data_IF_909448268055
#
_entry.id   IF_909448268055
#
_cell.length_a   1.000
_cell.length_b   1.000
_cell.length_c   1.000
_cell.angle_alpha   90.00
_cell.angle_beta   90.00
_cell.angle_gamma   90.00
#
_symmetry.space_group_name_H-M   'P 1'
#
loop_
_entity.id
_entity.type
_entity.pdbx_description
1 polymer ?
#
# COMPACT_ATOMS: atom_id res chain seq x y z
N UNK A 1 -3.59 14.12 -28.49
CA UNK A 1 -3.79 12.92 -28.08
C UNK A 1 -2.59 11.70 -28.23
N UNK A 2 -1.74 12.28 -29.05
CA UNK A 2 -0.46 11.12 -28.87
C UNK A 2 0.21 11.23 -27.31
N UNK A 3 0.96 12.70 -26.84
CA UNK A 3 1.22 12.55 -25.66
C UNK A 3 0.35 11.99 -24.56
N UNK A 4 -0.86 11.79 -24.56
CA UNK A 4 -1.48 11.06 -23.49
C UNK A 4 -1.86 9.84 -23.80
N UNK A 5 -1.41 9.13 -24.72
CA UNK A 5 -1.39 7.53 -25.32
C UNK A 5 0.01 7.20 -24.53
N UNK A 6 1.16 8.22 -24.95
CA UNK A 6 2.69 7.78 -24.60
C UNK A 6 2.78 8.13 -23.17
N UNK A 7 1.92 8.43 -22.22
CA UNK A 7 2.15 8.69 -21.24
C UNK A 7 1.65 7.19 -20.34
N UNK A 8 0.05 6.63 -20.78
CA UNK A 8 -0.25 6.00 -20.39
C UNK A 8 0.44 4.46 -20.35
N UNK A 9 0.74 4.30 -21.69
CA UNK A 9 1.98 3.19 -21.95
C UNK A 9 3.24 3.08 -21.13
N UNK A 10 3.56 4.36 -20.83
CA UNK A 10 5.05 4.37 -20.07
C UNK A 10 4.37 4.08 -18.70
N UNK A 11 3.35 4.64 -18.18
CA UNK A 11 2.77 4.24 -16.51
C UNK A 11 2.18 2.67 -16.54
N UNK A 12 2.12 2.51 -17.76
CA UNK A 12 1.50 0.81 -17.79
C UNK A 12 3.00 0.03 -17.86
N UNK A 13 3.82 0.14 -18.26
CA UNK A 13 5.19 -0.48 -18.52
C UNK A 13 5.66 -0.20 -17.56
N UNK A 14 6.17 1.20 -16.97
CA UNK A 14 6.48 1.07 -15.39
C UNK A 14 5.93 0.12 -13.91
N UNK A 15 4.32 -0.02 -14.13
CA UNK A 15 3.85 -0.49 -13.26
C UNK A 15 3.96 -1.91 -13.20
N UNK A 16 4.15 -2.46 -14.49
CA UNK A 16 4.38 -3.93 -14.80
C UNK A 16 6.02 -4.01 -14.48
N UNK A 17 6.68 -3.45 -14.86
CA UNK A 17 8.33 -3.53 -14.34
C UNK A 17 8.76 -3.92 -12.78
N UNK A 18 7.57 -2.54 -12.14
CA UNK A 18 7.54 -2.36 -10.56
C UNK A 18 6.86 -3.76 -10.17
N UNK A 19 5.39 -4.18 -10.24
CA UNK A 19 5.16 -5.45 -10.16
C UNK A 19 5.88 -7.18 -10.31
N UNK A 20 6.62 -6.96 -11.50
CA UNK A 20 7.36 -7.92 -11.56
C UNK A 20 8.66 -8.04 -10.48
N UNK A 21 8.87 -6.73 -10.34
CA UNK A 21 10.14 -6.98 -8.91
C UNK A 21 9.27 -7.64 -7.69
N UNK A 22 8.11 -7.08 -7.28
CA UNK A 22 7.77 -7.28 -6.06
C UNK A 22 6.73 -8.34 -6.12
N UNK A 23 6.54 -9.13 -6.76
CA UNK A 23 5.14 -10.34 -7.17
C UNK A 23 5.95 -11.80 -6.96
N UNK A 24 7.33 -11.63 -7.00
CA UNK A 24 7.73 -12.79 -7.31
C UNK A 24 7.14 -14.11 -6.27
N UNK A 25 7.36 -13.69 -5.52
CA UNK A 25 6.85 -15.13 -4.59
C UNK A 25 5.38 -15.04 -3.78
N UNK A 26 4.60 -14.57 -4.99
CA UNK A 26 3.28 -14.32 -4.81
C UNK A 26 2.71 -15.61 -5.66
N UNK A 27 1.34 -15.87 -5.08
CA UNK A 27 0.72 -16.78 -6.07
C UNK A 27 -0.01 -16.12 -7.38
N UNK A 28 -0.38 -17.35 -7.93
CA UNK A 28 -1.46 -16.51 -9.18
C UNK A 28 -2.53 -15.50 -8.63
N UNK A 29 -3.71 -15.45 -7.99
CA UNK A 29 -4.03 -15.17 -7.12
C UNK A 29 -3.94 -13.49 -6.18
N UNK A 30 -2.73 -13.65 -5.51
CA UNK A 30 -2.08 -12.86 -5.08
C UNK A 30 -1.52 -11.69 -5.81
N UNK A 31 -0.96 -11.91 -6.82
CA UNK A 31 -0.49 -11.17 -7.72
C UNK A 31 -1.69 -10.62 -8.89
N UNK A 32 -2.17 -10.92 -9.16
CA UNK A 32 -3.85 -10.78 -9.91
C UNK A 32 -4.52 -9.44 -8.73
N UNK A 33 -4.56 -9.74 -7.57
CA UNK A 33 -5.21 -8.82 -6.84
C UNK A 33 -4.25 -7.76 -6.33
N UNK A 34 -2.88 -7.41 -6.37
CA UNK A 34 -1.74 -7.02 -6.11
C UNK A 34 -1.93 -5.36 -7.59
N UNK A 35 -1.85 -6.28 -8.41
CA UNK A 35 -1.98 -5.59 -10.06
C UNK A 35 -3.31 -4.88 -10.18
N UNK A 36 -4.71 -5.48 -9.57
CA UNK A 36 -5.74 -4.94 -9.68
C UNK A 36 -6.13 -3.60 -8.55
N UNK A 37 -5.40 -3.62 -7.36
CA UNK A 37 -5.61 -2.78 -6.52
C UNK A 37 -4.45 -1.86 -6.94
N UNK A 38 -3.87 -1.87 -7.37
CA UNK A 38 -2.55 -0.84 -7.98
C UNK A 38 -3.50 -0.09 -8.79
N UNK A 39 -4.12 -0.64 -9.93
CA UNK A 39 -4.55 0.02 -11.13
C UNK A 39 -5.81 0.77 -10.63
N UNK A 40 -7.05 -0.16 -9.78
CA UNK A 40 -7.46 0.96 -9.49
C UNK A 40 -7.22 1.60 -8.48
N UNK A 41 -6.51 1.90 -7.48
CA UNK A 41 -6.17 3.02 -6.82
C UNK A 41 -5.34 4.17 -7.65
N UNK A 42 -4.76 3.98 -8.77
CA UNK A 42 -4.10 4.89 -9.78
C UNK A 42 -5.00 5.25 -10.23
N UNK A 43 -6.14 4.67 -10.91
CA UNK A 43 -7.19 5.22 -11.65
C UNK A 43 -8.74 6.08 -10.77
N UNK A 44 -8.59 5.56 -9.99
CA UNK A 44 -9.61 6.09 -8.21
C UNK A 44 -9.14 7.67 -8.27
N UNK A 45 -7.41 7.14 -7.58
CA UNK A 45 -6.86 8.26 -7.39
C UNK A 45 -7.53 8.34 -5.19
N UNK A 46 -8.11 7.20 -5.01
CA UNK A 46 -8.86 7.18 -3.85
C UNK A 46 -8.30 5.83 -3.12
N UNK A 47 -8.05 5.53 -2.13
CA UNK A 47 -7.45 4.28 -1.56
C UNK A 47 -8.94 3.65 -0.97
N UNK A 48 -10.26 3.40 -1.62
CA UNK A 48 -11.40 2.75 -1.33
C UNK A 48 -11.77 1.98 -1.99
N UNK A 49 -11.78 0.48 -1.44
CA UNK A 49 -11.86 -0.88 -2.19
C UNK A 49 -13.25 -0.82 -3.14
N UNK A 50 -14.18 -0.06 -3.12
CA UNK A 50 -15.49 0.02 -4.09
C UNK A 50 -15.24 1.27 -5.05
N UNK A 51 -14.42 1.96 -4.87
CA UNK A 51 -13.84 3.31 -5.70
C UNK A 51 -12.83 2.23 -6.96
N UNK A 52 -11.74 1.61 -6.63
CA UNK A 52 -10.69 1.04 -7.14
C UNK A 52 -11.80 -0.22 -7.76
N UNK A 53 -12.58 -1.07 -7.12
CA UNK A 53 -13.09 -1.94 -7.83
C UNK A 53 -14.22 -1.61 -9.01
N UNK A 54 -14.80 -0.05 -9.12
CA UNK A 54 -15.36 0.74 -10.15
C UNK A 54 -14.28 0.92 -11.15
N UNK A 55 -13.13 1.68 -11.08
CA UNK A 55 -11.77 1.95 -12.02
C UNK A 55 -11.22 0.84 -12.70
N UNK A 56 -11.16 -0.62 -12.71
CA UNK A 56 -10.53 -1.87 -13.16
C UNK A 56 -10.94 -2.00 -14.43
N UNK A 57 -10.17 -1.79 -15.08
CA UNK A 57 -10.50 -1.77 -16.76
C UNK A 57 -11.23 -2.67 -17.58
N UNK A 58 -11.18 -4.04 -16.75
CA UNK A 58 -11.90 -5.24 -17.12
C UNK A 58 -13.56 -5.08 -16.60
N UNK A 59 -14.16 -4.42 -17.97
CA UNK A 59 -15.80 -4.25 -17.37
C UNK A 59 -16.64 -5.32 -17.91
N UNK A 60 -16.10 -6.53 -18.41
CA UNK A 60 -17.10 -7.53 -18.44
C UNK A 60 -17.11 -8.65 -17.51
N UNK A 61 -16.81 -8.69 -16.48
CA UNK A 61 -16.63 -8.97 -14.93
C UNK A 61 -17.83 -7.82 -14.38
N UNK A 62 -19.11 -8.29 -13.57
CA UNK A 62 -20.06 -7.46 -13.04
C UNK A 62 -19.15 -6.45 -11.88
N UNK A 63 -19.41 -5.80 -11.79
CA UNK A 63 -19.25 -4.67 -10.23
C UNK A 63 -18.89 -5.64 -8.96
N UNK A 64 -19.81 -5.93 -8.74
CA UNK A 64 -19.80 -6.84 -7.32
C UNK A 64 -18.93 -7.71 -7.20
N UNK A 65 -18.96 -8.81 -8.23
CA UNK A 65 -17.77 -9.90 -8.49
C UNK A 65 -16.12 -9.08 -8.62
N UNK A 66 -15.99 -7.78 -8.85
CA UNK A 66 -14.87 -7.38 -8.55
C UNK A 66 -14.81 -6.96 -7.21
N UNK A 67 -15.55 -6.40 -6.41
CA UNK A 67 -15.78 -5.88 -5.12
C UNK A 67 -14.95 -7.06 -4.52
N UNK A 68 -15.87 -7.87 -4.23
CA UNK A 68 -16.08 -9.20 -3.62
C UNK A 68 -14.40 -9.32 -3.52
N UNK A 69 -14.10 -10.58 -5.01
CA UNK A 69 -12.75 -10.43 -4.96
C UNK A 69 -11.25 -9.67 -4.58
N UNK A 70 -11.93 -7.76 -4.32
CA UNK A 70 -10.60 -7.75 -3.53
C UNK A 70 -11.33 -7.36 -2.26
N UNK A 71 -12.16 -7.68 -1.85
CA UNK A 71 -12.54 -7.91 -0.38
C UNK A 71 -11.88 -9.00 0.40
N UNK A 72 -12.36 -10.05 -0.47
CA UNK A 72 -11.95 -11.84 0.01
C UNK A 72 -10.50 -11.61 0.20
N UNK A 73 -9.56 -11.12 -1.11
CA UNK A 73 -8.43 -11.17 -0.78
C UNK A 73 -7.78 -10.26 0.73
N UNK A 74 -8.17 -9.17 0.88
CA UNK A 74 -7.52 -8.29 2.11
C UNK A 74 -8.09 -9.07 3.43
N UNK A 75 -8.92 -10.01 3.35
CA UNK A 75 -9.18 -10.99 4.58
C UNK A 75 -8.98 -12.17 4.56
N UNK A 76 -8.67 -13.12 3.67
CA UNK A 76 -8.54 -14.40 3.45
C UNK A 76 -6.31 -14.52 3.79
N UNK A 77 -5.65 -13.28 2.47
CA UNK A 77 -4.62 -13.63 2.82
C UNK A 77 -3.69 -12.69 3.48
N UNK A 78 -3.70 -13.65 5.10
CA UNK A 78 -2.92 -13.55 6.01
C UNK A 78 -0.97 -13.35 5.71
N UNK A 79 -0.74 -13.60 5.10
CA UNK A 79 0.97 -13.99 4.59
C UNK A 79 0.81 -12.79 3.20
N UNK A 80 0.09 -12.28 2.56
CA UNK A 80 0.06 -11.45 1.60
C UNK A 80 0.99 -9.90 2.11
N UNK A 81 0.89 -9.77 3.32
CA UNK A 81 1.70 -8.17 3.34
C UNK A 81 3.18 -8.34 3.65
N UNK A 82 3.11 -9.58 4.58
CA UNK A 82 4.51 -10.12 4.64
C UNK A 82 5.41 -10.58 4.01
N UNK A 83 4.96 -10.98 2.63
CA UNK A 83 5.18 -11.18 1.18
C UNK A 83 5.77 -10.00 0.62
N UNK A 84 4.99 -9.27 0.52
CA UNK A 84 5.18 -7.69 -0.06
C UNK A 84 6.21 -6.68 0.38
N UNK A 85 6.01 -6.95 1.82
CA UNK A 85 6.94 -6.26 2.97
C UNK A 85 8.73 -6.84 3.15
N UNK A 86 8.37 -7.51 2.69
CA UNK A 86 9.97 -8.53 2.28
C UNK A 86 10.52 -8.25 1.09
N UNK A 87 9.89 -8.01 -0.10
CA UNK A 87 10.29 -8.10 -1.21
C UNK A 87 10.64 -6.32 -1.93
N UNK A 88 9.65 -5.45 -0.94
CA UNK A 88 10.14 -3.70 -0.79
C UNK A 88 11.12 -3.60 -1.36
N UNK A 89 12.23 -4.22 -0.37
CA UNK A 89 13.38 -2.63 -0.26
C UNK A 89 14.25 -3.68 -1.15
N UNK A 90 14.16 -4.72 -1.64
CA UNK A 90 14.88 -5.43 -3.03
C UNK A 90 14.56 -4.62 -4.49
N UNK A 91 13.55 -4.51 -4.13
CA UNK A 91 13.20 -3.18 -5.82
C UNK A 91 13.76 -1.71 -5.76
N UNK A 92 14.44 -1.96 -4.37
CA UNK A 92 15.13 0.11 -4.36
C UNK A 92 16.77 -0.13 -3.97
N UNK A 93 16.81 -1.52 -3.19
CA UNK A 93 18.55 -1.58 -3.37
C UNK A 93 19.34 -1.29 -3.58
N UNK A 94 19.25 -1.42 -5.40
CA UNK A 94 20.01 -1.25 -6.52
C UNK A 94 20.56 -0.02 -6.25
N UNK A 95 19.31 0.99 -5.77
CA UNK A 95 19.21 2.95 -5.89
C UNK A 95 20.14 3.29 -4.75
N UNK A 96 20.18 2.68 -3.71
CA UNK A 96 20.58 2.96 -2.12
C UNK A 96 21.83 3.08 -2.32
N UNK A 97 22.97 4.29 -1.92
CA UNK A 97 24.09 4.06 -1.68
C UNK A 97 24.31 4.46 -0.17
N UNK A 98 25.97 4.79 -0.04
CA UNK A 98 25.89 4.32 1.33
C UNK A 98 26.01 6.30 2.14
N UNK A 99 25.52 7.05 0.89
CA UNK A 99 25.53 8.18 0.94
C UNK A 99 23.59 9.09 1.04
N UNK A 100 23.03 7.79 0.64
CA UNK A 100 21.55 8.06 0.37
C UNK A 100 21.30 8.62 2.17
N UNK A 101 20.26 9.28 2.35
CA UNK A 101 19.78 9.59 3.51
C UNK A 101 18.50 8.74 3.54
N UNK A 102 18.27 8.40 5.09
CA UNK A 102 17.63 7.10 5.13
C UNK A 102 16.81 8.12 6.23
N UNK A 103 15.15 8.31 5.85
CA UNK A 103 14.05 9.16 6.77
C UNK A 103 13.27 8.04 7.34
N UNK A 104 13.39 8.57 9.16
CA UNK A 104 12.73 7.68 9.74
C UNK A 104 11.25 8.90 10.19
N UNK A 105 9.98 8.40 10.03
CA UNK A 105 8.83 9.24 10.11
C UNK A 105 7.79 8.41 11.05
N UNK A 106 7.02 9.04 12.29
CA UNK A 106 6.21 8.92 13.04
C UNK A 106 5.08 9.18 13.02
N UNK A 107 4.05 8.70 12.07
CA UNK A 107 2.89 8.84 12.30
C UNK A 107 1.78 8.24 12.60
N UNK A 108 0.59 8.39 12.58
CA UNK A 108 -0.85 8.06 12.74
C UNK A 108 -1.40 7.70 11.90
N UNK A 109 -2.52 6.61 12.12
CA UNK A 109 -3.77 6.04 11.58
C UNK A 109 -4.93 6.24 12.56
N UNK A 110 -5.66 6.95 12.40
CA UNK A 110 -6.77 7.64 13.02
C UNK A 110 -7.64 6.88 12.28
N UNK A 111 -8.41 6.07 13.72
CA UNK A 111 -9.34 5.30 13.39
C UNK A 111 -10.94 5.91 14.80
N UNK A 112 -11.04 7.02 14.08
CA UNK A 112 -12.04 7.63 15.55
C UNK A 112 -13.43 7.28 15.43
N UNK A 113 -14.09 6.25 14.41
CA UNK A 113 -15.52 5.23 14.72
C UNK A 113 -15.28 4.28 14.91
N UNK A 114 -13.72 3.71 14.63
CA UNK A 114 -13.55 2.41 15.31
C UNK A 114 -14.23 1.97 16.80
N UNK A 115 -14.55 0.43 16.74
CA UNK A 115 -14.95 0.53 18.06
C UNK A 115 -14.47 -0.79 18.52
N UNK A 116 -14.06 -2.06 17.36
CA UNK A 116 -14.46 -3.27 17.34
C UNK A 116 -12.97 -4.20 16.56
N UNK A 117 -11.86 -3.21 16.55
CA UNK A 117 -10.99 -3.71 15.97
C UNK A 117 -9.95 -4.13 16.53
N UNK A 118 -9.47 -5.22 16.63
CA UNK A 118 -8.26 -5.40 17.43
C UNK A 118 -6.87 -4.92 17.49
N UNK A 119 -6.68 -4.83 18.78
CA UNK A 119 -5.34 -3.89 19.65
C UNK A 119 -5.53 -2.44 19.05
N UNK A 120 -6.95 -1.72 19.15
CA UNK A 120 -6.99 -0.55 19.09
C UNK A 120 -7.30 0.54 20.06
N UNK A 121 -5.40 1.21 19.87
CA UNK A 121 -5.12 1.62 20.67
C UNK A 121 -5.76 3.53 20.92
N UNK A 122 -4.94 4.23 21.86
CA UNK A 122 -5.10 5.87 21.82
C UNK A 122 -4.02 6.05 21.27
N UNK A 123 -3.93 7.15 19.89
CA UNK A 123 -3.20 7.42 19.12
C UNK A 123 -3.36 9.14 19.03
N UNK A 124 -2.09 9.87 19.30
CA UNK A 124 -2.71 11.21 18.97
C UNK A 124 -2.51 11.32 17.22
N UNK A 125 -3.67 12.08 16.75
CA UNK A 125 -4.21 12.26 15.79
C UNK A 125 -3.29 13.67 15.35
N UNK A 126 -2.00 13.12 14.29
CA UNK A 126 -1.15 14.10 13.85
C UNK A 126 -2.07 15.16 13.01
N UNK A 127 -2.90 15.28 12.39
CA UNK A 127 -3.95 15.96 11.64
C UNK A 127 -4.84 17.53 12.70
N UNK A 128 -5.04 16.72 13.81
CA UNK A 128 -6.22 17.46 14.73
C UNK A 128 -5.89 18.03 15.81
N UNK A 129 -4.52 17.22 16.73
CA UNK A 129 -3.76 17.21 17.88
C UNK A 129 -4.47 16.42 18.98
N UNK A 130 -5.53 16.00 18.52
CA UNK A 130 -6.70 15.21 19.01
C UNK A 130 -6.02 13.83 19.69
N UNK A 131 -6.27 13.37 20.58
CA UNK A 131 -6.55 11.88 20.91
C UNK A 131 -7.35 11.24 20.45
N UNK A 132 -7.60 10.27 19.78
CA UNK A 132 -8.50 9.03 19.05
C UNK A 132 -8.19 7.71 19.13
N UNK A 133 -8.94 6.98 18.62
CA UNK A 133 -8.74 5.47 18.29
C UNK A 133 -7.63 5.06 17.27
N UNK A 134 -6.91 4.54 17.32
CA UNK A 134 -6.07 4.39 15.91
C UNK A 134 -4.55 3.46 16.83
N UNK A 135 -3.68 3.41 15.53
CA UNK A 135 -2.68 2.95 15.50
C UNK A 135 -1.15 3.86 15.31
N UNK A 136 -0.11 3.14 15.69
CA UNK A 136 0.67 4.04 15.17
C UNK A 136 1.46 3.42 14.15
N UNK A 137 2.04 4.12 13.49
CA UNK A 137 2.74 3.83 11.80
C UNK A 137 3.96 4.83 11.97
N UNK A 138 4.98 2.95 11.72
CA UNK A 138 6.45 3.24 11.49
C UNK A 138 6.77 3.80 9.97
N UNK A 139 7.73 4.12 9.57
CA UNK A 139 7.71 4.64 7.93
C UNK A 139 9.24 4.77 8.05
N UNK A 140 9.77 4.12 7.13
CA UNK A 140 11.42 4.52 6.77
C UNK A 140 11.39 4.23 5.23
N UNK A 141 12.05 5.50 4.48
CA UNK A 141 11.93 6.05 3.44
C UNK A 141 13.14 6.42 3.30
N UNK A 142 14.13 5.57 1.50
CA UNK A 142 15.38 6.47 1.40
C UNK A 142 14.88 7.46 0.51
N UNK A 143 15.79 8.37 0.86
CA UNK A 143 15.72 9.43 -0.36
C UNK A 143 16.32 9.97 -1.34
N UNK A 144 16.07 8.89 -2.73
CA UNK A 144 16.74 8.81 -3.71
C UNK A 144 17.04 10.41 -4.37
N UNK A 145 16.50 11.18 -4.23
CA UNK A 145 16.04 12.73 -4.82
C UNK A 145 15.24 13.45 -4.01
N UNK A 146 15.41 14.66 -4.06
CA UNK A 146 14.68 15.72 -3.28
C UNK A 146 13.15 15.45 -3.26
N UNK A 147 12.63 14.64 -4.76
CA UNK A 147 11.12 14.41 -4.92
C UNK A 147 10.63 13.29 -4.92
N UNK A 148 11.70 12.12 -4.53
CA UNK A 148 11.17 10.78 -4.99
C UNK A 148 11.31 10.05 -3.91
N UNK A 149 11.22 10.03 -2.51
CA UNK A 149 11.46 9.46 -1.39
C UNK A 149 10.43 7.62 -1.96
N UNK A 150 11.48 6.57 -1.31
CA UNK A 150 11.10 5.11 -1.50
C UNK A 150 10.91 4.87 -0.44
N UNK A 151 9.81 3.63 0.07
CA UNK A 151 9.35 3.01 1.16
C UNK A 151 10.52 1.82 1.00
N UNK A 152 10.97 1.82 2.33
CA UNK A 152 11.75 0.44 3.04
C UNK A 152 11.40 -0.49 3.67
N UNK A 153 10.60 0.64 4.95
CA UNK A 153 9.75 -0.08 5.92
C UNK A 153 8.28 0.84 6.18
N UNK A 154 7.37 -0.13 6.36
CA UNK A 154 6.20 -0.11 6.68
C UNK A 154 5.54 -0.54 7.50
N UNK A 155 5.66 0.10 9.11
CA UNK A 155 4.88 -1.20 9.86
C UNK A 155 3.90 -0.39 11.11
N UNK A 156 3.00 -0.98 11.25
CA UNK A 156 1.89 0.10 12.48
C UNK A 156 2.20 -0.99 13.71
N UNK A 157 2.01 -0.65 14.46
CA UNK A 157 1.82 -1.28 15.61
C UNK A 157 0.72 -0.49 16.65
N UNK A 158 0.76 -1.09 17.62
CA UNK A 158 -0.27 -0.60 18.74
C UNK A 158 0.55 -1.25 20.04
N UNK A 159 0.88 -0.30 20.90
CA UNK A 159 0.75 0.03 22.46
C UNK A 159 -0.44 -1.62 23.45
N UNK A 160 -1.30 -1.35 22.70
CA UNK A 160 -2.51 -2.52 23.33
C UNK A 160 -2.09 -3.74 22.57
N UNK A 161 -1.89 -4.48 21.89
CA UNK A 161 -1.00 -5.19 21.73
C UNK A 161 -0.15 -5.91 22.40
N UNK A 162 -0.48 -7.35 22.89
CA UNK A 162 0.71 -8.02 23.84
C UNK A 162 1.89 -8.26 22.92
N UNK A 163 3.30 -8.17 23.83
CA UNK A 163 4.12 -7.94 23.08
C UNK A 163 4.56 -6.70 21.96
N UNK A 164 3.98 -5.57 22.13
CA UNK A 164 3.93 -4.35 21.51
C UNK A 164 5.87 -4.17 22.14
N UNK A 165 6.44 -3.53 21.38
CA UNK A 165 8.04 -3.55 21.63
C UNK A 165 8.15 -1.88 22.61
#
# INVERSE_FOLDING_TARGET
MLKRIALMESISSNLYGFLKKIANNLSVPSKKFLRDSLIGLIRSGKPVVCQMARHLPNQQTKFLSRLDRLEAHLTKDSDFDNKIKAQLPDAWLPFIKDATPIILDLSDIAKPFAKKMDYLATVRDGSTGQLVNGYWLVELYASLSRKNPVPILLESFSHAEPDSP
#
